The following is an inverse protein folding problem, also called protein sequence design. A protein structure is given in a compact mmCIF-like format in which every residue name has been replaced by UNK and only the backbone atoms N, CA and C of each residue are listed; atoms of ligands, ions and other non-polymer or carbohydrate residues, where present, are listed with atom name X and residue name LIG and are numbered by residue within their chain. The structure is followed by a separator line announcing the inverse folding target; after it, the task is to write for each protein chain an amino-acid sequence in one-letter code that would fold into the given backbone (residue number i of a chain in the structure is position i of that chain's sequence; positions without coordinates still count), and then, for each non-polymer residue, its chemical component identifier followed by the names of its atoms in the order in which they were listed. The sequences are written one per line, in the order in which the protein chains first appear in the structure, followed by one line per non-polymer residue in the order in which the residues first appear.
data_IF_505870637446
#
_entry.id   IF_505870637446
#
_cell.length_a   1.000
_cell.length_b   1.000
_cell.length_c   1.000
_cell.angle_alpha   90.00
_cell.angle_beta   90.00
_cell.angle_gamma   90.00
#
_symmetry.space_group_name_H-M   'P 1'
#
loop_
_entity.id
_entity.type
_entity.pdbx_description
1 polymer ?
#
# COMPACT_ATOMS: atom_id res chain seq x y z
N UNK A 1 15.96 30.34 -0.19
CA UNK A 1 14.58 30.66 -0.17
C UNK A 1 13.76 29.68 -0.85
N UNK A 2 13.09 28.40 -0.69
CA UNK A 2 12.11 27.71 -0.61
C UNK A 2 10.92 27.90 -0.12
N UNK A 3 9.55 28.33 0.33
CA UNK A 3 8.71 28.10 1.00
C UNK A 3 8.10 26.93 0.51
N UNK A 4 7.44 25.98 1.32
CA UNK A 4 6.21 25.77 0.50
C UNK A 4 5.33 25.31 1.63
N UNK A 5 4.14 25.38 2.29
CA UNK A 5 3.09 25.38 3.20
C UNK A 5 2.41 24.46 3.29
N UNK A 6 2.04 24.16 5.02
CA UNK A 6 1.29 23.46 5.47
C UNK A 6 0.34 22.35 5.56
N UNK A 7 0.72 21.89 6.35
CA UNK A 7 -0.49 20.90 7.17
C UNK A 7 -1.20 19.82 6.49
N UNK A 8 -1.09 18.68 6.08
CA UNK A 8 -2.20 17.75 6.93
C UNK A 8 -1.34 16.09 6.91
N UNK A 9 -1.57 15.65 8.03
CA UNK A 9 -0.89 14.18 7.87
C UNK A 9 0.43 13.43 8.09
N UNK A 10 1.54 13.34 8.84
CA UNK A 10 1.68 12.04 9.34
C UNK A 10 3.10 11.70 8.38
N UNK A 11 4.26 11.80 9.18
CA UNK A 11 5.94 11.45 8.97
C UNK A 11 6.60 11.62 7.69
N UNK A 12 7.64 12.45 7.54
CA UNK A 12 8.48 12.55 6.29
C UNK A 12 9.97 12.94 7.34
N UNK A 13 10.73 11.70 6.61
CA UNK A 13 11.83 11.38 7.07
C UNK A 13 12.80 12.09 5.66
N UNK A 14 13.63 12.68 6.11
CA UNK A 14 14.53 13.71 5.14
C UNK A 14 16.12 13.35 5.38
N UNK A 15 16.65 12.55 4.40
CA UNK A 15 18.39 12.01 5.00
C UNK A 15 19.35 13.09 4.10
N UNK A 16 19.96 13.59 4.34
CA UNK A 16 21.08 14.08 3.10
C UNK A 16 22.03 13.31 3.35
N UNK A 17 23.15 13.62 2.31
CA UNK A 17 24.40 12.50 1.99
C UNK A 17 25.13 11.94 2.90
N UNK A 18 25.46 13.24 4.01
CA UNK A 18 26.39 13.67 4.87
C UNK A 18 26.35 13.25 6.43
N UNK A 19 25.20 12.21 6.08
CA UNK A 19 24.93 11.58 7.23
C UNK A 19 24.29 12.54 8.83
N UNK A 20 23.92 13.28 8.89
CA UNK A 20 23.30 14.63 9.66
C UNK A 20 22.07 14.20 9.64
N UNK A 21 21.02 14.14 10.67
CA UNK A 21 19.66 14.50 11.01
C UNK A 21 19.27 15.49 11.47
N UNK A 22 19.18 16.50 10.57
CA UNK A 22 18.27 18.01 10.70
C UNK A 22 16.93 18.11 11.20
N UNK A 23 15.91 16.95 11.30
CA UNK A 23 14.77 17.26 11.91
C UNK A 23 13.71 15.60 11.94
N UNK A 24 13.46 16.01 13.21
CA UNK A 24 12.53 14.10 13.74
C UNK A 24 11.01 15.13 14.33
N UNK A 25 10.13 15.37 13.51
CA UNK A 25 8.91 15.60 14.39
C UNK A 25 8.01 14.28 14.29
N UNK A 26 7.73 13.84 15.62
CA UNK A 26 6.71 13.06 16.37
C UNK A 26 5.68 13.87 16.87
N UNK A 27 4.07 13.88 15.65
CA UNK A 27 2.92 14.27 16.61
C UNK A 27 2.05 13.42 17.36
N UNK A 28 1.58 13.55 18.23
CA UNK A 28 0.33 12.79 19.19
C UNK A 28 -0.68 13.65 19.28
N UNK A 29 -1.88 13.01 19.24
CA UNK A 29 -3.03 13.76 20.20
C UNK A 29 -3.93 13.27 19.93
N UNK A 30 -4.69 12.90 20.94
CA UNK A 30 -6.20 11.98 21.61
C UNK A 30 -6.19 11.54 22.75
N UNK A 31 -5.97 11.83 23.96
CA UNK A 31 -6.89 11.64 25.20
C UNK A 31 -6.33 9.98 26.37
N UNK A 32 -6.20 10.46 27.34
CA UNK A 32 -5.78 11.93 28.73
C UNK A 32 -4.32 11.93 29.27
N UNK A 33 -4.89 13.19 29.88
CA UNK A 33 -3.78 14.09 30.74
C UNK A 33 -2.30 12.87 31.08
N UNK A 34 -1.48 13.65 31.12
CA UNK A 34 0.19 13.81 31.81
C UNK A 34 0.45 13.08 31.04
N UNK A 35 0.64 12.87 28.92
CA UNK A 35 1.68 12.59 28.70
C UNK A 35 2.74 13.82 28.27
N UNK A 36 2.93 13.90 28.64
CA UNK A 36 4.29 15.20 28.54
C UNK A 36 4.84 14.80 26.99
N UNK A 37 4.34 15.67 25.91
CA UNK A 37 4.94 15.37 24.66
C UNK A 37 6.08 15.27 24.88
N UNK A 38 7.14 14.28 24.22
CA UNK A 38 8.74 14.03 24.42
C UNK A 38 9.50 15.02 23.29
N UNK A 39 10.01 15.62 24.38
CA UNK A 39 10.50 16.86 23.49
C UNK A 39 11.82 15.90 22.09
N UNK A 40 11.63 16.80 21.14
CA UNK A 40 13.03 15.82 20.24
C UNK A 40 14.04 15.96 20.38
N UNK A 41 14.30 17.28 21.29
CA UNK A 41 15.51 18.20 21.44
C UNK A 41 15.83 17.10 22.60
N UNK A 42 15.62 17.12 23.43
CA UNK A 42 15.50 16.22 25.15
C UNK A 42 15.94 14.68 24.36
N UNK A 43 15.41 14.48 23.58
CA UNK A 43 15.76 12.83 22.92
C UNK A 43 16.99 13.02 22.22
N UNK A 44 17.28 14.07 21.33
CA UNK A 44 18.56 14.41 20.58
C UNK A 44 19.83 14.34 21.62
N UNK A 45 19.58 14.90 22.89
CA UNK A 45 20.56 14.93 24.33
C UNK A 45 20.81 13.64 24.62
N UNK A 46 20.46 12.56 24.83
CA UNK A 46 20.26 11.26 24.92
C UNK A 46 21.11 10.55 24.42
N UNK A 47 21.60 10.83 23.19
CA UNK A 47 22.52 10.00 22.10
C UNK A 47 22.07 9.17 21.36
N UNK A 48 22.84 8.85 20.21
CA UNK A 48 22.55 7.90 19.62
C UNK A 48 22.63 6.26 20.20
N UNK A 49 23.01 5.94 20.75
CA UNK A 49 23.12 4.47 21.35
C UNK A 49 22.26 4.35 22.31
N UNK A 50 21.68 5.23 23.20
CA UNK A 50 20.96 5.12 24.38
C UNK A 50 19.75 5.55 23.47
N UNK A 51 19.75 6.05 22.31
CA UNK A 51 18.09 5.86 21.71
C UNK A 51 17.63 4.94 20.83
N UNK A 52 18.25 3.95 19.84
CA UNK A 52 18.94 2.85 20.09
C UNK A 52 18.38 1.71 21.03
N UNK A 53 19.18 1.70 21.71
CA UNK A 53 18.56 0.71 22.67
C UNK A 53 17.40 0.76 22.93
N UNK A 54 16.36 2.11 23.37
CA UNK A 54 15.17 2.20 24.36
C UNK A 54 14.69 2.12 22.67
N UNK A 55 14.77 2.36 21.69
CA UNK A 55 13.67 1.73 20.55
C UNK A 55 13.90 0.32 19.72
N UNK A 56 15.29 -0.74 20.51
CA UNK A 56 14.47 -2.10 20.71
C UNK A 56 13.83 -2.64 21.59
N UNK A 57 14.46 -1.94 22.73
CA UNK A 57 13.50 -2.40 24.07
C UNK A 57 12.15 -2.50 23.67
N UNK A 58 11.72 -1.17 23.11
CA UNK A 58 10.04 -1.43 22.61
C UNK A 58 9.64 -1.73 21.87
N UNK A 59 10.53 -2.31 20.83
CA UNK A 59 10.43 -2.98 19.40
C UNK A 59 10.48 -4.89 20.30
N UNK A 60 10.69 -5.17 21.04
CA UNK A 60 10.50 -6.30 22.01
C UNK A 60 9.26 -6.84 22.23
N UNK A 61 8.17 -5.42 22.98
CA UNK A 61 7.15 -5.06 23.56
C UNK A 61 5.94 -5.21 22.81
N UNK A 62 6.61 -4.35 21.65
CA UNK A 62 5.39 -3.64 20.77
C UNK A 62 5.68 -4.32 18.82
N UNK A 63 4.82 -5.14 18.94
CA UNK A 63 5.13 -5.79 17.30
C UNK A 63 4.60 -4.84 16.22
N UNK A 64 4.41 -3.82 16.36
CA UNK A 64 3.85 -2.92 14.87
C UNK A 64 5.64 -2.50 15.35
N UNK A 65 6.07 -1.48 16.26
CA UNK A 65 6.98 -0.99 15.95
C UNK A 65 8.40 -1.81 16.19
N UNK A 66 8.40 -2.94 15.85
CA UNK A 66 9.19 -3.86 15.69
C UNK A 66 9.46 -3.79 13.98
N UNK A 67 8.34 -3.96 13.38
CA UNK A 67 7.81 -4.00 12.19
C UNK A 67 8.49 -3.08 11.34
N UNK A 68 8.38 -1.85 12.04
CA UNK A 68 8.03 -0.67 11.29
C UNK A 68 9.84 -0.15 11.34
N UNK A 69 10.65 -0.95 12.47
CA UNK A 69 11.90 -0.07 12.44
C UNK A 69 12.62 -1.54 11.36
N UNK A 70 12.42 -2.80 11.57
CA UNK A 70 12.72 -3.70 10.94
C UNK A 70 12.63 -3.33 9.31
N UNK A 71 11.56 -2.48 8.85
CA UNK A 71 11.20 -2.27 7.20
C UNK A 71 12.16 -0.91 7.10
N UNK A 72 12.42 -0.17 8.13
CA UNK A 72 13.33 1.52 8.10
C UNK A 72 14.53 1.13 8.54
N UNK A 73 15.26 -0.04 9.49
CA UNK A 73 16.76 -0.69 8.64
C UNK A 73 17.26 -1.30 7.49
N UNK A 74 15.97 -1.83 6.95
CA UNK A 74 16.36 -2.89 5.98
C UNK A 74 16.15 -1.72 4.67
N UNK A 75 15.66 -0.32 4.53
CA UNK A 75 14.77 0.66 3.67
C UNK A 75 16.42 1.36 3.34
N UNK A 76 17.33 1.04 4.55
CA UNK A 76 18.75 1.87 4.04
C UNK A 76 19.90 1.04 3.23
N UNK A 77 19.42 -0.13 3.07
CA UNK A 77 20.40 -1.21 2.52
C UNK A 77 19.80 -1.63 1.38
N UNK A 78 20.13 -0.88 0.37
CA UNK A 78 19.81 -0.96 -1.44
C UNK A 78 19.94 -3.03 -1.58
N UNK A 79 18.74 -3.25 -1.95
CA UNK A 79 18.50 -4.56 -2.13
C UNK A 79 18.09 -5.40 -1.26
N UNK A 80 18.02 -4.65 -0.03
CA UNK A 80 17.55 -5.48 1.20
C UNK A 80 15.68 -5.25 1.47
N UNK A 81 15.45 -3.92 0.77
CA UNK A 81 14.31 -3.47 0.86
C UNK A 81 13.05 -4.58 0.16
N UNK A 82 13.54 -5.06 -0.85
CA UNK A 82 12.04 -6.55 -1.79
C UNK A 82 11.94 -7.23 -0.26
N UNK A 83 13.41 -7.93 0.16
CA UNK A 83 13.51 -9.05 1.04
C UNK A 83 12.23 -8.13 2.32
N UNK A 84 12.68 -7.11 3.07
CA UNK A 84 12.26 -6.43 4.30
C UNK A 84 10.63 -6.45 4.06
N UNK A 85 10.54 -6.17 2.86
CA UNK A 85 8.67 -5.99 2.18
C UNK A 85 7.92 -7.11 2.41
N UNK A 86 8.59 -7.79 1.56
CA UNK A 86 8.33 -9.33 1.50
C UNK A 86 8.01 -9.95 3.06
N UNK A 87 8.58 -9.70 3.77
CA UNK A 87 8.80 -10.43 5.15
C UNK A 87 8.18 -9.65 5.74
N UNK A 88 7.77 -8.56 5.84
CA UNK A 88 6.61 -7.59 6.49
C UNK A 88 5.11 -8.03 6.05
N UNK A 89 4.87 -8.27 4.56
CA UNK A 89 3.90 -8.86 4.42
C UNK A 89 3.37 -10.00 4.23
N UNK A 90 4.42 -10.76 4.96
CA UNK A 90 4.18 -11.98 5.13
C UNK A 90 4.06 -12.41 6.93
N UNK A 91 4.88 -11.67 7.83
CA UNK A 91 4.48 -11.94 9.08
C UNK A 91 3.29 -10.84 9.53
N UNK A 92 2.46 -9.84 8.61
CA UNK A 92 1.41 -9.67 8.59
C UNK A 92 -0.06 -10.56 8.34
N UNK A 93 0.34 -11.18 7.30
CA UNK A 93 -0.70 -12.04 6.99
C UNK A 93 -0.77 -13.26 8.11
N UNK A 94 0.68 -13.53 9.10
CA UNK A 94 0.22 -14.37 10.14
C UNK A 94 -0.30 -13.71 11.10
N UNK A 95 -1.03 -12.29 11.69
CA UNK A 95 -0.93 -12.00 12.92
C UNK A 95 -2.55 -12.19 12.85
N UNK A 96 -3.34 -13.13 14.01
CA UNK A 96 -4.44 -12.80 14.23
C UNK A 96 -5.07 -12.39 15.47
N UNK A 97 -5.35 -10.86 15.15
CA UNK A 97 -6.00 -9.60 15.75
C UNK A 97 -6.93 -8.56 15.19
N UNK A 98 -7.78 -8.32 15.83
CA UNK A 98 -8.92 -7.26 15.10
C UNK A 98 -7.85 -5.77 16.10
N UNK A 99 -7.64 -4.87 15.27
CA UNK A 99 -7.28 -3.44 15.95
C UNK A 99 -8.20 -2.63 16.48
N UNK A 100 -7.71 -1.43 17.50
CA UNK A 100 -8.39 -0.73 17.51
C UNK A 100 -8.65 0.62 16.69
N UNK A 101 -8.78 1.42 17.14
CA UNK A 101 -8.50 2.81 16.34
C UNK A 101 -7.07 3.22 16.17
N UNK A 102 -6.36 3.35 17.33
CA UNK A 102 -5.41 4.01 16.91
C UNK A 102 -4.07 2.58 16.42
N UNK A 103 -4.16 1.65 16.53
CA UNK A 103 -3.55 0.41 15.69
C UNK A 103 -3.48 0.05 14.32
N UNK A 104 -4.97 0.91 14.43
CA UNK A 104 -5.68 0.75 12.82
C UNK A 104 -4.68 2.47 11.92
N UNK A 105 -4.81 3.01 12.76
CA UNK A 105 -3.79 4.54 12.36
C UNK A 105 -2.32 4.24 12.12
N UNK A 106 -1.98 3.50 12.77
CA UNK A 106 -0.30 3.31 13.47
C UNK A 106 -0.09 2.27 11.86
N UNK A 107 -1.23 1.38 11.84
CA UNK A 107 -0.72 0.16 10.35
C UNK A 107 -1.16 1.09 9.46
N UNK A 108 -2.21 2.45 9.19
CA UNK A 108 -1.99 2.82 7.95
C UNK A 108 -0.53 3.83 7.63
N UNK A 109 -0.15 4.34 8.52
CA UNK A 109 0.77 4.70 8.12
C UNK A 109 2.14 4.10 7.78
N UNK A 110 2.73 2.50 8.44
CA UNK A 110 3.42 1.27 8.43
C UNK A 110 3.09 1.06 6.37
N UNK A 111 1.66 1.22 6.16
CA UNK A 111 1.24 0.68 4.89
C UNK A 111 1.66 1.45 3.86
N UNK A 112 1.78 2.72 4.18
CA UNK A 112 2.17 3.84 3.20
C UNK A 112 3.63 4.18 3.15
N UNK A 113 4.20 4.40 4.13
CA UNK A 113 5.71 4.35 4.27
C UNK A 113 6.32 3.06 3.20
N UNK A 114 5.41 1.73 3.28
CA UNK A 114 6.07 0.72 2.75
C UNK A 114 5.56 1.34 0.85
N UNK A 115 4.15 1.48 1.01
CA UNK A 115 3.79 1.91 -0.37
C UNK A 115 5.14 2.51 -1.34
N UNK A 116 5.84 3.64 -0.56
CA UNK A 116 5.87 4.76 -1.10
C UNK A 116 7.56 3.86 -1.10
N UNK A 117 8.03 3.12 -0.64
CA UNK A 117 8.96 2.60 -0.61
C UNK A 117 9.76 2.12 -1.67
N UNK A 118 8.26 0.71 -1.93
CA UNK A 118 8.22 0.17 -2.68
C UNK A 118 7.97 1.09 -4.52
N UNK A 119 7.34 1.92 -4.62
CA UNK A 119 7.08 3.05 -5.32
C UNK A 119 8.56 3.82 -6.14
N UNK A 120 9.23 4.29 -4.77
CA UNK A 120 9.80 5.40 -5.16
C UNK A 120 11.60 4.35 -4.78
N UNK A 121 11.69 3.91 -4.33
CA UNK A 121 13.32 2.99 -3.93
C UNK A 121 13.36 1.88 -4.82
N UNK A 122 12.52 0.79 -4.35
CA UNK A 122 12.48 -0.08 -5.46
C UNK A 122 12.56 0.34 -6.77
N UNK A 123 11.49 0.34 -7.43
CA UNK A 123 11.00 1.37 -8.89
C UNK A 123 12.17 1.92 -9.32
N UNK A 124 13.31 2.56 -9.36
CA UNK A 124 14.71 2.95 -10.05
C UNK A 124 15.43 1.92 -10.02
N UNK A 125 15.61 0.83 -9.13
CA UNK A 125 16.78 0.24 -9.47
C UNK A 125 16.02 -1.44 -9.83
N UNK A 126 14.73 -1.88 -9.76
CA UNK A 126 13.89 -2.73 -10.36
C UNK A 126 12.68 -2.54 -10.52
N UNK A 127 12.32 -1.96 -11.87
CA UNK A 127 10.79 -1.42 -11.77
C UNK A 127 9.66 -3.16 -11.73
N UNK A 128 10.37 -3.94 -12.62
CA UNK A 128 9.82 -5.50 -12.72
C UNK A 128 9.28 -5.68 -10.99
N UNK A 129 9.75 -6.21 -10.41
CA UNK A 129 10.28 -6.57 -9.01
C UNK A 129 9.02 -5.50 -7.85
N UNK A 130 9.21 -4.20 -8.39
CA UNK A 130 8.24 -2.91 -7.57
C UNK A 130 6.94 -3.14 -8.14
N UNK A 131 6.74 -3.61 -9.30
CA UNK A 131 5.09 -3.73 -10.16
C UNK A 131 4.37 -4.80 -9.43
N UNK A 132 5.56 -6.09 -9.20
CA UNK A 132 5.20 -7.04 -8.81
C UNK A 132 5.02 -7.29 -7.15
N UNK A 133 6.08 -6.46 -6.34
CA UNK A 133 5.73 -6.01 -5.04
C UNK A 133 4.00 -5.47 -4.75
N UNK A 134 3.89 -4.29 -5.63
CA UNK A 134 3.14 -3.54 -5.30
C UNK A 134 1.39 -4.15 -5.83
N UNK A 135 1.54 -5.32 -6.40
CA UNK A 135 0.65 -6.23 -6.48
C UNK A 135 0.48 -7.11 -5.38
N UNK A 136 1.33 -7.71 -5.09
CA UNK A 136 1.59 -8.23 -3.56
C UNK A 136 0.64 -7.76 -2.42
N UNK A 137 1.36 -6.37 -2.48
CA UNK A 137 1.01 -5.30 -1.52
C UNK A 137 -0.55 -5.16 -1.61
N UNK A 138 -1.13 -4.38 -2.73
CA UNK A 138 -2.79 -4.63 -2.78
C UNK A 138 -3.46 -5.73 -2.32
N UNK A 139 -2.47 -7.08 -2.64
CA UNK A 139 -3.58 -8.41 -1.88
C UNK A 139 -3.38 -8.52 -0.73
N UNK A 140 -3.10 -7.61 -0.18
CA UNK A 140 -2.73 -7.67 1.60
C UNK A 140 -3.90 -7.22 2.03
N UNK A 141 -4.93 -6.37 1.16
CA UNK A 141 -6.23 -5.83 1.60
C UNK A 141 -7.21 -6.55 2.47
N UNK A 142 -7.03 -7.49 1.45
CA UNK A 142 -8.63 -8.62 2.02
C UNK A 142 -7.83 -8.75 3.47
N UNK A 143 -6.71 -9.31 3.95
CA UNK A 143 -6.09 -9.89 5.54
C UNK A 143 -6.32 -8.34 6.59
N UNK A 144 -5.81 -6.89 5.69
CA UNK A 144 -5.86 -5.85 6.60
C UNK A 144 -7.21 -5.33 6.97
N UNK A 145 -8.29 -5.50 6.00
CA UNK A 145 -9.93 -4.94 6.25
C UNK A 145 -10.54 -6.10 7.26
N UNK A 146 -10.24 -7.32 7.06
CA UNK A 146 -10.62 -8.43 8.26
C UNK A 146 -10.21 -7.70 9.63
N UNK A 147 -9.18 -7.31 10.04
CA UNK A 147 -8.61 -6.79 10.76
C UNK A 147 -8.74 -5.87 11.84
N UNK A 148 -9.76 -4.90 10.97
CA UNK A 148 -10.51 -3.60 11.31
C UNK A 148 -11.85 -3.63 12.09
N UNK A 149 -12.03 -3.43 12.81
CA UNK A 149 -13.52 -2.73 13.20
C UNK A 149 -14.16 -1.84 13.40
N UNK A 150 -13.22 -0.49 12.87
CA UNK A 150 -13.32 0.79 13.09
C UNK A 150 -13.52 1.23 11.62
N UNK A 151 -14.28 2.26 11.15
CA UNK A 151 -14.35 2.59 9.97
C UNK A 151 -12.35 3.70 9.35
N UNK A 152 -11.70 2.18 8.59
CA UNK A 152 -10.84 2.32 8.13
C UNK A 152 -10.38 3.38 6.84
N UNK A 153 -10.87 4.34 7.19
CA UNK A 153 -10.87 5.28 5.74
C UNK A 153 -9.51 5.59 5.43
N UNK A 154 -9.10 5.99 6.84
CA UNK A 154 -6.85 6.10 6.35
C UNK A 154 -6.66 5.02 5.20
N UNK A 155 -6.70 3.07 5.68
CA UNK A 155 -6.51 1.93 4.95
C UNK A 155 -6.71 2.45 3.84
N UNK A 156 -8.02 2.72 3.20
CA UNK A 156 -8.37 2.64 2.19
C UNK A 156 -7.88 3.78 1.43
N UNK A 157 -7.43 5.04 1.44
CA UNK A 157 -6.48 5.90 0.86
C UNK A 157 -5.34 5.48 0.41
N UNK A 158 -4.59 4.39 1.21
CA UNK A 158 -3.50 3.86 0.93
C UNK A 158 -3.32 3.05 -0.04
N UNK A 159 -4.57 2.20 -0.10
CA UNK A 159 -5.00 1.32 -1.00
C UNK A 159 -5.28 1.89 -2.15
N UNK A 160 -6.08 2.79 -2.51
CA UNK A 160 -6.44 3.63 -3.29
C UNK A 160 -5.30 4.35 -3.96
N UNK A 161 -4.41 4.96 -3.31
CA UNK A 161 -3.17 5.30 -3.90
C UNK A 161 -2.26 3.88 -4.31
N UNK A 162 -2.42 2.78 -4.03
CA UNK A 162 -1.58 1.63 -4.48
C UNK A 162 -1.80 0.96 -5.99
N UNK A 163 -3.55 1.12 -5.98
CA UNK A 163 -3.82 1.25 -7.52
C UNK A 163 -3.35 1.95 -8.00
N UNK A 164 -3.51 3.50 -7.99
CA UNK A 164 -2.57 4.33 -8.82
C UNK A 164 -1.18 3.84 -9.12
N UNK A 165 -0.45 3.53 -8.24
CA UNK A 165 1.24 2.79 -8.50
C UNK A 165 1.49 2.08 -8.96
N UNK A 166 0.26 1.07 -8.53
CA UNK A 166 0.78 -0.22 -9.71
C UNK A 166 0.43 -0.15 -10.99
N UNK A 167 0.16 0.78 -11.58
CA UNK A 167 -0.39 0.77 -12.96
C UNK A 167 0.84 1.77 -13.58
N UNK A 168 1.09 2.84 -12.52
CA UNK A 168 2.30 4.15 -13.24
C UNK A 168 4.07 3.02 -12.59
N UNK A 169 3.73 1.74 -12.58
CA UNK A 169 5.01 0.95 -12.16
C UNK A 169 4.65 0.23 -13.26
N UNK A 170 3.69 -0.72 -13.54
CA UNK A 170 3.23 -1.67 -14.60
C UNK A 170 3.89 -1.25 -15.97
N UNK A 171 3.26 -0.07 -16.38
CA UNK A 171 3.82 1.12 -17.66
C UNK A 171 5.61 1.46 -17.66
N UNK A 172 5.81 2.09 -16.41
CA UNK A 172 7.29 1.95 -16.05
C UNK A 172 8.11 0.98 -16.25
N UNK A 173 7.98 -0.58 -15.60
CA UNK A 173 8.16 -1.90 -16.21
C UNK A 173 8.01 -2.48 -17.41
N UNK A 174 7.23 -1.89 -18.41
CA UNK A 174 6.64 -2.42 -19.32
C UNK A 174 6.15 -3.99 -19.26
N UNK A 175 5.60 -3.94 -18.02
CA UNK A 175 4.67 -5.37 -17.96
C UNK A 175 3.53 -5.36 -19.30
N UNK A 176 4.05 -6.46 -19.99
CA UNK A 176 2.60 -7.11 -20.83
C UNK A 176 0.98 -6.87 -20.79
N UNK A 177 0.66 -5.94 -21.25
CA UNK A 177 -0.68 -5.95 -21.06
C UNK A 177 -1.60 -6.87 -21.04
N UNK A 178 -1.44 -7.79 -21.54
CA UNK A 178 -1.97 -8.89 -20.92
C UNK A 178 -1.77 -9.73 -19.79
N UNK A 179 -0.78 -9.61 -19.37
CA UNK A 179 -0.25 -10.21 -18.12
C UNK A 179 -0.80 -8.84 -17.00
N UNK A 180 -0.75 -8.15 -16.91
CA UNK A 180 -1.36 -6.91 -15.91
C UNK A 180 -2.80 -7.29 -15.94
N UNK A 181 -3.26 -7.18 -17.19
CA UNK A 181 -4.89 -7.60 -16.92
C UNK A 181 -5.60 -8.72 -16.40
N UNK A 182 -4.44 -10.42 -17.05
CA UNK A 182 -5.20 -11.20 -15.74
C UNK A 182 -4.27 -11.23 -14.16
N UNK A 183 -3.58 -10.59 -13.79
CA UNK A 183 -3.63 -9.88 -12.20
C UNK A 183 -4.90 -9.25 -12.09
N UNK A 184 -5.12 -7.76 -12.63
CA UNK A 184 -6.00 -7.39 -12.61
C UNK A 184 -7.45 -8.36 -12.30
N UNK A 185 -7.61 -9.19 -13.30
CA UNK A 185 -8.88 -10.11 -12.94
C UNK A 185 -8.68 -10.58 -11.58
N UNK A 186 -7.76 -11.34 -11.79
CA UNK A 186 -7.52 -11.90 -10.41
C UNK A 186 -7.96 -10.90 -9.02
N UNK A 187 -7.43 -9.99 -9.19
CA UNK A 187 -8.03 -9.30 -8.14
C UNK A 187 -9.25 -8.50 -7.66
N UNK A 188 -10.08 -8.22 -9.04
CA UNK A 188 -11.17 -8.34 -9.20
C UNK A 188 -11.97 -9.16 -9.05
N UNK A 189 -11.76 -10.48 -9.55
CA UNK A 189 -12.64 -11.37 -8.55
C UNK A 189 -12.52 -11.85 -7.51
N UNK A 190 -10.99 -11.70 -7.13
CA UNK A 190 -10.86 -11.40 -5.21
C UNK A 190 -11.20 -10.48 -4.44
N UNK A 191 -12.16 -9.83 -4.68
CA UNK A 191 -13.12 -8.53 -3.99
C UNK A 191 -13.67 -8.72 -3.04
N UNK A 192 -13.56 -8.93 -1.96
CA UNK A 192 -14.15 -9.24 -0.79
C UNK A 192 -14.69 -7.57 -0.28
N UNK A 193 -14.08 -5.80 -0.52
CA UNK A 193 -14.52 -5.26 0.02
C UNK A 193 -14.68 -3.86 -0.68
N UNK A 194 -15.06 -4.19 -1.64
CA UNK A 194 -14.68 -3.10 -2.88
C UNK A 194 -13.67 -2.21 -3.35
N UNK A 195 -12.40 -2.90 -2.84
CA UNK A 195 -10.85 -2.10 -3.55
C UNK A 195 -10.93 -2.35 -5.14
N UNK A 196 -11.75 -2.88 -5.68
CA UNK A 196 -11.50 -3.08 -7.11
C UNK A 196 -12.28 -1.90 -7.95
N UNK A 197 -13.31 -1.47 -7.07
CA UNK A 197 -13.94 -0.26 -7.97
C UNK A 197 -12.60 0.69 -7.85
N UNK A 198 -11.85 0.92 -6.65
CA UNK A 198 -10.52 1.81 -6.85
C UNK A 198 -9.44 1.40 -8.03
N UNK A 199 -9.31 0.19 -8.43
CA UNK A 199 -8.36 -0.21 -8.88
C UNK A 199 -8.75 -0.09 -10.19
N UNK A 200 -10.29 -0.25 -10.25
CA UNK A 200 -10.88 -0.28 -11.56
C UNK A 200 -10.52 1.30 -12.31
N UNK A 201 -11.30 2.47 -11.28
CA UNK A 201 -11.05 3.96 -11.51
C UNK A 201 -9.51 4.31 -11.93
N UNK A 202 -8.28 3.17 -11.14
CA UNK A 202 -7.09 3.79 -11.52
C UNK A 202 -6.62 3.88 -12.98
N UNK A 203 -6.73 2.47 -13.44
CA UNK A 203 -6.88 1.43 -14.76
C UNK A 203 -7.82 2.96 -15.44
N UNK A 204 -9.39 3.44 -15.41
CA UNK A 204 -9.57 3.82 -16.31
C UNK A 204 -9.04 5.23 -16.58
N UNK A 205 -8.43 6.34 -15.65
CA UNK A 205 -7.98 7.32 -15.64
C UNK A 205 -6.79 7.64 -16.01
N UNK A 206 -6.32 6.55 -16.31
CA UNK A 206 -4.13 6.23 -16.70
C UNK A 206 -4.40 7.10 -18.63
N UNK A 207 -3.80 8.06 -18.32
CA UNK A 207 -3.33 8.92 -19.58
C UNK A 207 -2.41 8.33 -20.59
N UNK A 208 -2.62 8.19 -21.74
CA UNK A 208 -1.92 8.15 -23.12
C UNK A 208 -1.08 6.74 -23.03
N UNK A 209 -0.22 6.44 -21.87
CA UNK A 209 0.91 4.83 -21.82
C UNK A 209 0.38 3.59 -21.55
N UNK A 210 -0.92 4.00 -20.42
CA UNK A 210 -1.57 2.82 -19.58
C UNK A 210 -2.92 2.56 -20.57
N UNK A 211 -3.55 3.10 -21.14
CA UNK A 211 -4.72 3.04 -21.98
C UNK A 211 -4.80 1.74 -22.50
N UNK A 212 -3.62 1.23 -22.87
CA UNK A 212 -3.62 -0.14 -23.56
C UNK A 212 -3.79 -1.34 -22.13
N UNK A 213 -3.57 -0.73 -20.87
CA UNK A 213 -4.19 -2.02 -19.91
C UNK A 213 -5.42 -2.02 -19.90
N UNK A 214 -6.37 -1.10 -20.19
CA UNK A 214 -7.53 -0.57 -19.70
C UNK A 214 -8.39 -1.49 -21.28
N UNK A 215 -7.79 -1.30 -21.98
CA UNK A 215 -7.74 -1.70 -23.75
C UNK A 215 -8.25 -3.36 -23.70
N UNK A 216 -7.30 -3.73 -22.96
CA UNK A 216 -6.55 -5.48 -22.57
C UNK A 216 -7.85 -5.99 -21.24
N UNK A 217 -7.65 -5.32 -20.32
CA UNK A 217 -8.78 -5.96 -19.31
C UNK A 217 -9.89 -5.87 -19.55
N UNK A 218 -10.87 -4.68 -20.81
CA UNK A 218 -11.93 -4.85 -20.80
C UNK A 218 -11.84 -5.79 -22.07
N UNK A 219 -11.22 -6.21 -22.81
CA UNK A 219 -11.38 -7.66 -24.08
C UNK A 219 -11.14 -8.92 -22.91
N UNK A 220 -9.92 -8.83 -22.19
CA UNK A 220 -10.31 -10.23 -21.37
C UNK A 220 -11.30 -10.41 -20.61
N UNK A 221 -12.19 -9.35 -19.62
CA UNK A 221 -13.15 -9.22 -19.03
C UNK A 221 -14.30 -9.76 -19.97
N UNK A 222 -14.49 -9.26 -21.36
CA UNK A 222 -15.76 -9.55 -22.25
C UNK A 222 -15.12 -10.86 -22.65
N UNK A 223 -14.23 -11.92 -22.57
CA UNK A 223 -13.83 -13.11 -22.88
C UNK A 223 -14.10 -14.02 -21.90
N UNK A 224 -14.10 -13.57 -21.05
CA UNK A 224 -14.40 -14.68 -19.87
C UNK A 224 -15.83 -14.55 -19.74
N UNK A 225 -16.75 -13.62 -19.77
CA UNK A 225 -18.39 -13.30 -19.33
C UNK A 225 -18.95 -13.89 -20.63
N UNK A 226 -18.63 -14.27 -21.95
CA UNK A 226 -18.66 -14.88 -22.98
C UNK A 226 -18.35 -16.26 -22.64
N UNK A 227 -17.76 -16.18 -22.14
CA UNK A 227 -17.30 -18.23 -21.41
C UNK A 227 -18.63 -18.82 -21.16
N UNK A 228 -19.19 -20.27 -21.31
CA UNK A 228 -20.54 -20.90 -20.75
C UNK A 228 -19.85 -21.17 -19.71
N UNK A 229 -20.78 -21.29 -18.51
CA UNK A 229 -20.57 -21.31 -17.36
C UNK A 229 -20.20 -23.03 -17.04
N UNK A 230 -19.39 -22.92 -16.37
CA UNK A 230 -18.52 -24.62 -16.20
C UNK A 230 -20.13 -25.58 -15.78
N UNK A 231 -19.38 -26.82 -16.08
CA UNK A 231 -20.87 -27.40 -15.65
C UNK A 231 -20.39 -27.68 -13.98
N UNK A 232 -21.72 -27.18 -13.34
CA UNK A 232 -21.60 -26.72 -11.92
C UNK A 232 -21.60 -25.61 -11.47
N UNK A 233 -21.36 -24.40 -12.23
CA UNK A 233 -21.49 -23.06 -11.75
C UNK A 233 -23.21 -22.52 -11.67
N UNK A 234 -23.03 -21.61 -10.45
CA UNK A 234 -24.30 -21.03 -10.74
C UNK A 234 -24.42 -19.91 -11.64
N UNK A 235 -25.61 -20.21 -12.45
CA UNK A 235 -25.63 -18.96 -13.14
C UNK A 235 -26.01 -17.39 -12.53
N UNK A 236 -24.89 -16.54 -12.43
CA UNK A 236 -24.76 -15.25 -11.71
C UNK A 236 -24.30 -15.73 -10.63
N UNK A 237 -22.80 -16.36 -10.50
CA UNK A 237 -21.58 -16.08 -9.69
C UNK A 237 -21.38 -14.83 -9.06
N UNK A 238 -20.92 -15.07 -7.84
CA UNK A 238 -20.49 -13.77 -7.23
C UNK A 238 -18.88 -12.86 -8.33
N UNK A 239 -18.45 -13.82 -9.03
CA UNK A 239 -17.30 -13.59 -10.02
C UNK A 239 -17.97 -13.25 -11.27
N UNK A 240 -19.15 -13.73 -11.43
CA UNK A 240 -19.57 -13.02 -13.13
C UNK A 240 -20.29 -11.69 -13.07
N UNK A 241 -20.64 -11.07 -11.25
CA UNK A 241 -21.33 -9.98 -10.93
C UNK A 241 -20.17 -9.13 -11.08
N UNK A 242 -19.04 -9.45 -10.48
CA UNK A 242 -17.84 -8.25 -10.36
C UNK A 242 -17.48 -8.06 -12.02
N UNK A 243 -17.13 -9.22 -12.40
CA UNK A 243 -16.73 -9.09 -14.08
C UNK A 243 -18.09 -7.90 -14.63
N UNK A 244 -18.63 -8.53 -14.51
CA UNK A 244 -20.10 -7.51 -14.89
C UNK A 244 -20.04 -5.89 -14.83
N UNK A 245 -19.62 -5.79 -13.66
CA UNK A 245 -20.05 -4.48 -12.56
C UNK A 245 -18.57 -3.49 -13.36
N UNK A 246 -17.08 -4.05 -13.21
CA UNK A 246 -16.16 -4.06 -13.72
C UNK A 246 -16.47 -3.35 -15.57
N UNK A 247 -16.25 -4.35 -16.12
CA UNK A 247 -17.21 -3.96 -17.64
C UNK A 247 -17.41 -2.88 -17.19
N UNK A 248 -18.80 -2.36 -16.95
CA UNK A 248 -19.66 -1.13 -16.88
C UNK A 248 -18.93 0.05 -16.80
N UNK A 249 -18.25 -0.44 -15.81
CA UNK A 249 -17.26 0.89 -15.22
C UNK A 249 -16.03 1.53 -15.75
N UNK A 250 -15.52 0.17 -16.48
CA UNK A 250 -13.73 0.69 -17.72
C UNK A 250 -14.61 1.40 -18.92
N UNK A 251 -16.46 1.03 -19.02
CA UNK A 251 -17.17 1.58 -20.63
C UNK A 251 -17.02 2.96 -20.31
N UNK A 252 -17.81 3.28 -19.01
CA UNK A 252 -19.04 4.39 -18.74
C UNK A 252 -17.74 5.23 -18.71
N UNK A 253 -16.19 5.20 -18.32
CA UNK A 253 -15.21 5.97 -17.88
C UNK A 253 -14.80 6.27 -19.10
N UNK A 254 -14.69 5.78 -20.06
CA UNK A 254 -13.97 6.37 -21.81
C UNK A 254 -15.05 6.86 -22.46
N UNK A 255 -15.98 7.84 -22.13
CA UNK A 255 -17.23 8.66 -22.61
C UNK A 255 -17.03 9.82 -21.96
N UNK A 256 -16.04 9.79 -20.50
CA UNK A 256 -16.15 11.09 -19.58
C UNK A 256 -14.99 11.55 -19.96
#
# INVERSE_FOLDING_TARGET
MTSFQSAVHGTLFVTTDDGRFTKVLLFRRGMLDDMHDIDAHALRSLGLERLAALLAESAATHPHIRRQLQFECASKKRGDIVTAARRWMRAFREQPSCLDARQVRALSEELDAMRIAISSQVAVDAPDVAADLMWQFIALAVSVFECTTEEGWEISKVFDRACDDVVKLSAHARVAPAVFAAQAVTAIVSDQYGQCQTLIRAIAKTHSSAAVYAAELQELIRRLLDRPPEAGDEPNSKRWRYLKCALLELESMRVA
#
